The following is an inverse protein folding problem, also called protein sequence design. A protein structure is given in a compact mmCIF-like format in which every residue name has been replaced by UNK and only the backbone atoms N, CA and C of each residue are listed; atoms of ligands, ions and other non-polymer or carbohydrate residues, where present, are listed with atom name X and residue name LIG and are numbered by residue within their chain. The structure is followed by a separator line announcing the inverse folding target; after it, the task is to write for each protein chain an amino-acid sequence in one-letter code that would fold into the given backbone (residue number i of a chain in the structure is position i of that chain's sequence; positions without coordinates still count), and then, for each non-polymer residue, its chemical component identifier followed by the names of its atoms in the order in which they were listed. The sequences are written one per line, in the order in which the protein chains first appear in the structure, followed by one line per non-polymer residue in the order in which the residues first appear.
data_IF_538967609584
#
_entry.id   IF_538967609584
#
_cell.length_a   1.000
_cell.length_b   1.000
_cell.length_c   1.000
_cell.angle_alpha   90.00
_cell.angle_beta   90.00
_cell.angle_gamma   90.00
#
_symmetry.space_group_name_H-M   'P 1'
#
loop_
_entity.id
_entity.type
_entity.pdbx_description
1 polymer ?
#
# COMPACT_ATOMS: atom_id res chain seq x y z
N UNK A 1 30.36 -19.71 28.83
CA UNK A 1 29.39 -20.28 28.01
C UNK A 1 28.35 -18.34 27.69
N UNK A 2 28.98 -17.89 26.18
CA UNK A 2 28.46 -16.59 25.62
C UNK A 2 27.18 -16.83 25.49
N UNK A 3 25.79 -16.26 25.54
CA UNK A 3 24.78 -16.14 25.05
C UNK A 3 24.63 -15.86 23.81
N UNK A 4 23.98 -16.53 22.46
CA UNK A 4 24.07 -16.17 20.78
C UNK A 4 23.25 -14.62 20.38
N UNK A 5 22.34 -14.30 21.76
CA UNK A 5 21.09 -13.70 21.51
C UNK A 5 21.24 -12.02 21.44
N UNK A 6 22.60 -11.39 20.53
CA UNK A 6 22.80 -10.13 20.66
C UNK A 6 22.95 -9.53 19.68
N UNK A 7 22.73 -10.17 18.74
CA UNK A 7 22.64 -9.22 17.11
C UNK A 7 21.79 -9.19 16.10
N UNK A 8 20.62 -8.84 16.80
CA UNK A 8 19.58 -8.67 15.80
C UNK A 8 19.41 -6.91 15.59
N UNK A 9 20.54 -6.75 15.03
CA UNK A 9 20.70 -5.57 14.15
C UNK A 9 19.94 -5.46 12.83
N UNK A 10 18.57 -4.75 13.12
CA UNK A 10 17.31 -4.91 12.32
C UNK A 10 17.67 -4.25 10.76
N UNK A 11 18.60 -5.43 10.26
CA UNK A 11 18.90 -5.18 9.22
C UNK A 11 17.99 -4.32 8.10
N UNK A 12 17.13 -4.31 8.33
CA UNK A 12 15.84 -3.43 7.07
C UNK A 12 15.69 -2.33 7.61
N UNK A 13 16.05 -1.80 9.03
CA UNK A 13 16.49 -0.29 9.30
C UNK A 13 17.57 0.30 8.75
N UNK A 14 18.90 -0.38 8.33
CA UNK A 14 20.33 0.07 7.94
C UNK A 14 19.81 0.15 6.73
N UNK A 15 19.46 -0.90 5.76
CA UNK A 15 18.91 -0.81 4.38
C UNK A 15 18.06 0.44 4.30
N UNK A 16 16.98 0.47 4.72
CA UNK A 16 16.14 1.49 4.43
C UNK A 16 16.58 3.10 5.05
N UNK A 17 17.37 3.12 5.82
CA UNK A 17 17.79 4.36 5.82
C UNK A 17 18.81 4.70 4.94
N UNK A 18 19.99 3.59 4.78
CA UNK A 18 21.18 3.67 3.61
C UNK A 18 20.51 3.98 2.51
N UNK A 19 19.54 3.42 1.55
CA UNK A 19 18.35 3.49 0.70
C UNK A 19 17.94 5.21 0.77
N UNK A 20 17.47 5.69 1.92
CA UNK A 20 16.71 6.99 1.86
C UNK A 20 17.88 7.99 2.35
N UNK A 21 19.48 7.51 2.18
CA UNK A 21 19.94 8.52 2.27
C UNK A 21 20.62 8.98 0.67
N UNK A 22 20.91 7.44 0.16
CA UNK A 22 21.23 7.43 -1.51
C UNK A 22 20.39 8.13 -2.68
N UNK A 23 19.20 7.91 -1.95
CA UNK A 23 17.68 8.59 -2.81
C UNK A 23 18.23 10.08 -2.40
N UNK A 24 18.09 10.36 -1.49
CA UNK A 24 18.06 12.40 -0.94
C UNK A 24 19.41 12.75 -1.52
N UNK A 25 20.89 12.28 -1.84
CA UNK A 25 21.82 12.86 -2.73
C UNK A 25 21.67 12.87 -4.31
N UNK A 26 20.71 12.68 -4.86
CA UNK A 26 20.58 12.07 -5.93
C UNK A 26 19.51 13.05 -6.16
N UNK A 27 18.18 13.32 -5.24
CA UNK A 27 17.20 13.83 -5.27
C UNK A 27 16.93 15.10 -5.70
N UNK A 28 18.02 16.31 -5.46
CA UNK A 28 18.47 17.20 -5.92
C UNK A 28 18.48 17.71 -7.06
N UNK A 29 18.76 16.63 -8.23
CA UNK A 29 18.70 16.69 -10.00
C UNK A 29 17.48 16.41 -10.25
N UNK A 30 16.61 17.53 -10.85
CA UNK A 30 16.02 18.01 -11.32
C UNK A 30 15.44 17.23 -12.20
N UNK A 31 16.33 16.04 -13.39
CA UNK A 31 15.99 14.94 -14.36
C UNK A 31 15.67 13.75 -13.55
N UNK A 32 16.43 13.09 -12.61
CA UNK A 32 16.29 12.14 -11.38
C UNK A 32 14.95 12.17 -10.85
N UNK A 33 14.05 13.37 -9.94
CA UNK A 33 12.79 13.46 -9.49
C UNK A 33 12.12 13.46 -11.15
N UNK A 34 11.84 13.54 -11.93
CA UNK A 34 11.21 13.37 -13.46
C UNK A 34 10.96 11.45 -13.90
N UNK A 35 12.50 11.46 -13.52
CA UNK A 35 12.55 10.30 -13.77
C UNK A 35 11.50 9.04 -12.93
N UNK A 36 11.55 9.59 -11.39
CA UNK A 36 11.28 8.94 -10.17
C UNK A 36 10.10 8.84 -10.21
N UNK A 37 9.40 10.07 -10.57
CA UNK A 37 7.82 10.86 -10.48
C UNK A 37 6.92 9.41 -11.93
N UNK A 38 7.79 9.29 -12.60
CA UNK A 38 7.60 8.21 -14.42
C UNK A 38 7.57 6.99 -13.88
N UNK A 39 8.23 6.53 -12.93
CA UNK A 39 8.38 5.41 -12.46
C UNK A 39 7.14 4.96 -11.57
N UNK A 40 6.76 5.91 -10.86
CA UNK A 40 5.83 5.56 -9.94
C UNK A 40 4.55 5.74 -10.75
N UNK A 41 4.76 6.65 -11.52
CA UNK A 41 2.95 6.55 -12.36
C UNK A 41 2.77 4.70 -13.31
N UNK A 42 4.22 4.46 -13.71
CA UNK A 42 4.07 3.51 -14.63
C UNK A 42 3.71 2.13 -13.49
N UNK A 43 4.52 2.29 -11.98
CA UNK A 43 3.74 1.56 -11.02
C UNK A 43 2.48 1.79 -10.64
N UNK A 44 1.68 2.65 -10.59
CA UNK A 44 0.19 2.83 -10.78
C UNK A 44 -0.28 2.01 -11.56
N UNK A 45 -0.31 2.26 -13.03
CA UNK A 45 -0.69 1.86 -14.23
C UNK A 45 -0.48 0.05 -13.60
N UNK A 46 0.56 -0.71 -13.49
CA UNK A 46 0.58 -1.74 -13.87
C UNK A 46 -0.14 -2.30 -12.29
N UNK A 47 0.11 -1.57 -11.29
CA UNK A 47 -0.60 -2.34 -9.90
C UNK A 47 -2.06 -1.88 -9.90
N UNK A 48 -2.88 -0.80 -10.86
CA UNK A 48 -4.01 -0.85 -11.10
C UNK A 48 -4.57 -2.19 -11.99
N UNK A 49 -4.03 -2.48 -13.23
CA UNK A 49 -4.20 -3.57 -14.07
C UNK A 49 -4.53 -4.87 -13.40
N UNK A 50 -3.22 -4.85 -12.57
CA UNK A 50 -2.87 -6.41 -11.95
C UNK A 50 -4.26 -6.30 -10.85
N UNK A 51 -4.61 -5.85 -9.71
CA UNK A 51 -6.03 -5.35 -9.52
C UNK A 51 -6.94 -5.94 -9.49
N UNK A 52 -7.39 -4.95 -10.94
CA UNK A 52 -8.40 -5.20 -11.66
C UNK A 52 -8.49 -6.70 -12.07
N UNK A 53 -7.53 -7.10 -12.75
CA UNK A 53 -7.72 -8.39 -13.17
C UNK A 53 -7.84 -9.58 -11.63
N UNK A 54 -7.58 -9.44 -10.79
CA UNK A 54 -7.53 -10.48 -9.92
C UNK A 54 -8.96 -9.91 -9.03
N UNK A 55 -9.93 -8.87 -9.12
CA UNK A 55 -10.90 -8.86 -8.91
C UNK A 55 -11.99 -9.04 -10.24
N UNK A 56 -11.67 -8.98 -11.09
CA UNK A 56 -12.37 -9.80 -12.26
C UNK A 56 -12.46 -11.30 -12.04
N UNK A 57 -11.43 -11.85 -11.47
CA UNK A 57 -11.37 -13.22 -11.72
C UNK A 57 -12.18 -13.88 -9.97
N UNK A 58 -12.00 -13.18 -9.23
CA UNK A 58 -12.82 -13.35 -7.92
C UNK A 58 -14.25 -13.55 -8.03
N UNK A 59 -14.59 -12.16 -8.90
CA UNK A 59 -16.02 -12.13 -8.98
C UNK A 59 -16.35 -13.18 -9.54
N UNK A 60 -15.77 -13.86 -10.70
CA UNK A 60 -16.03 -15.30 -11.92
C UNK A 60 -16.05 -16.41 -10.75
N UNK A 61 -14.91 -16.88 -10.32
CA UNK A 61 -14.78 -17.98 -9.61
C UNK A 61 -15.03 -17.81 -8.37
N UNK A 62 -15.94 -17.03 -7.33
CA UNK A 62 -16.26 -17.15 -6.06
C UNK A 62 -17.11 -18.23 -5.91
N UNK A 63 -17.95 -18.62 -5.18
CA UNK A 63 -18.62 -19.78 -4.58
C UNK A 63 -20.00 -18.59 -4.34
N UNK A 64 -20.91 -19.41 -4.72
CA UNK A 64 -22.40 -18.75 -4.35
C UNK A 64 -22.16 -18.70 -3.11
N UNK A 65 -21.95 -19.59 -1.80
CA UNK A 65 -22.27 -19.99 -0.70
C UNK A 65 -21.46 -18.82 0.14
N UNK A 66 -20.26 -17.95 -0.61
CA UNK A 66 -19.26 -16.99 0.23
C UNK A 66 -20.23 -16.00 0.95
N UNK A 67 -20.19 -15.90 2.18
CA UNK A 67 -20.79 -14.89 2.96
C UNK A 67 -20.47 -13.48 2.53
N UNK A 68 -21.65 -12.90 1.93
CA UNK A 68 -21.32 -11.41 1.66
C UNK A 68 -21.71 -10.28 2.07
N UNK A 69 -21.45 -8.69 2.01
CA UNK A 69 -21.91 -8.27 2.86
C UNK A 69 -23.24 -7.58 1.67
N UNK A 70 -22.72 -7.34 0.86
CA UNK A 70 -24.43 -6.68 -0.29
C UNK A 70 -24.24 -7.90 -1.25
N UNK A 71 -23.21 -8.21 -1.58
CA UNK A 71 -23.23 -9.19 -2.83
C UNK A 71 -21.91 -9.68 -3.92
N UNK A 72 -21.03 -10.47 -3.75
CA UNK A 72 -20.00 -11.27 -3.96
C UNK A 72 -19.36 -10.02 -5.30
N UNK A 73 -20.45 -9.21 -6.31
CA UNK A 73 -19.81 -8.23 -7.55
C UNK A 73 -19.17 -6.87 -6.54
N UNK A 74 -20.07 -6.65 -5.82
CA UNK A 74 -20.41 -5.24 -5.21
C UNK A 74 -19.27 -5.38 -4.39
N UNK A 75 -19.30 -6.43 -2.91
CA UNK A 75 -18.02 -6.24 -2.31
C UNK A 75 -16.53 -6.45 -2.88
N UNK A 76 -16.22 -7.64 -3.99
CA UNK A 76 -15.46 -7.15 -4.06
C UNK A 76 -14.45 -5.88 -5.35
N UNK A 77 -15.88 -4.92 -5.59
CA UNK A 77 -15.36 -3.47 -6.49
C UNK A 77 -14.89 -2.98 -4.93
N UNK A 78 -15.73 -3.19 -3.84
CA UNK A 78 -15.78 -2.05 -2.73
C UNK A 78 -13.66 -2.77 -2.40
N UNK A 79 -13.62 -3.78 -2.34
CA UNK A 79 -11.40 -4.16 -2.03
C UNK A 79 -11.50 -4.05 -3.29
N UNK A 80 -11.11 -3.74 -4.54
CA UNK A 80 -10.69 -3.19 -5.45
C UNK A 80 -10.51 -1.82 -4.91
N UNK A 81 -11.66 -0.77 -5.31
CA UNK A 81 -11.37 0.83 -4.57
C UNK A 81 -10.74 0.95 -3.49
N UNK A 82 -10.84 0.02 -2.54
CA UNK A 82 -9.92 0.24 -0.86
C UNK A 82 -8.76 0.06 -1.70
N UNK A 83 -7.91 -0.86 -2.42
CA UNK A 83 -6.59 -1.19 -2.54
C UNK A 83 -5.92 -0.45 -3.63
N UNK A 84 -6.58 0.36 -4.44
CA UNK A 84 -6.55 1.85 -4.80
C UNK A 84 -6.95 2.77 -4.77
N UNK A 85 -7.21 3.45 -3.46
CA UNK A 85 -7.03 4.43 -2.02
C UNK A 85 -5.96 4.09 -1.37
N UNK A 86 -5.81 2.78 -1.30
CA UNK A 86 -3.96 3.04 -0.26
C UNK A 86 -3.03 3.02 -0.90
N UNK A 87 -2.88 2.39 -2.34
CA UNK A 87 -2.21 2.58 -3.52
C UNK A 87 -1.48 4.37 -3.33
N UNK A 88 -3.35 4.71 -4.13
CA UNK A 88 -3.05 6.36 -4.36
C UNK A 88 -2.23 6.98 -2.83
N UNK A 89 -2.67 6.53 -1.43
CA UNK A 89 -1.95 7.18 -0.53
C UNK A 89 -0.29 6.90 -0.47
N UNK A 90 -0.07 5.50 -0.50
CA UNK A 90 1.54 5.51 -1.08
C UNK A 90 2.27 6.19 -1.66
N UNK A 91 1.21 6.28 -3.03
CA UNK A 91 1.90 7.17 -4.10
C UNK A 91 1.97 8.82 -3.51
N UNK A 92 0.68 9.33 -2.90
CA UNK A 92 0.84 10.45 -2.11
C UNK A 92 1.91 10.58 -1.07
N UNK A 93 2.60 9.62 -0.22
CA UNK A 93 3.80 9.57 0.59
C UNK A 93 4.85 10.11 -0.30
N UNK A 94 5.28 9.22 -1.79
CA UNK A 94 6.24 8.88 -2.51
C UNK A 94 6.35 10.19 -3.14
N UNK A 95 5.07 11.11 -3.71
CA UNK A 95 5.48 12.76 -4.23
C UNK A 95 5.66 13.60 -3.20
N UNK A 96 5.08 13.68 -1.91
CA UNK A 96 5.25 14.62 -0.72
C UNK A 96 6.93 14.80 -0.72
N UNK A 97 7.50 13.81 -0.15
CA UNK A 97 8.81 13.60 -0.09
C UNK A 97 9.53 14.08 -1.33
N UNK A 98 8.88 13.72 -2.40
CA UNK A 98 9.92 14.41 -3.58
C UNK A 98 9.76 16.28 -3.91
N UNK A 99 8.58 16.62 -3.74
CA UNK A 99 7.70 17.73 -3.73
C UNK A 99 7.81 19.19 -2.65
N UNK A 100 7.09 18.70 -1.54
CA UNK A 100 7.37 18.93 -0.43
C UNK A 100 8.17 19.05 0.42
N UNK A 101 8.28 20.44 1.00
CA UNK A 101 9.71 20.68 2.04
C UNK A 101 9.12 21.20 3.47
N UNK A 102 9.68 20.95 4.75
CA UNK A 102 9.36 21.79 5.91
C UNK A 102 8.38 21.10 6.45
N UNK A 103 7.67 22.31 7.10
CA UNK A 103 6.21 21.66 7.83
C UNK A 103 4.93 21.64 6.83
N UNK A 104 5.19 21.98 5.71
CA UNK A 104 3.88 21.24 4.73
C UNK A 104 3.68 19.67 4.62
N UNK A 105 5.58 19.05 4.46
CA UNK A 105 5.91 17.73 4.83
C UNK A 105 5.29 17.04 5.60
N UNK A 106 5.39 17.45 6.83
CA UNK A 106 4.50 17.44 7.81
C UNK A 106 3.40 17.14 7.80
N UNK A 107 2.66 18.04 7.41
CA UNK A 107 1.02 18.01 7.61
C UNK A 107 0.57 17.04 6.61
N UNK A 108 1.36 16.91 5.25
CA UNK A 108 0.89 16.21 4.25
C UNK A 108 0.92 14.31 4.88
N UNK A 109 1.96 14.32 5.43
CA UNK A 109 2.48 12.89 6.18
C UNK A 109 1.32 12.73 6.87
N UNK A 110 0.71 13.62 7.92
CA UNK A 110 -0.39 13.40 8.87
C UNK A 110 -1.56 13.47 8.37
N UNK A 111 -1.73 13.70 7.73
CA UNK A 111 -3.29 13.70 6.99
C UNK A 111 -3.18 12.52 6.02
N UNK A 112 -2.16 11.76 5.22
CA UNK A 112 -2.14 10.53 4.86
C UNK A 112 -2.05 9.45 5.88
N UNK A 113 -1.45 9.55 7.06
CA UNK A 113 -1.44 8.96 7.99
C UNK A 113 -2.64 8.49 8.18
N UNK A 114 -3.81 9.71 8.95
CA UNK A 114 -5.06 9.55 9.59
C UNK A 114 -5.81 8.78 8.59
N UNK A 115 -5.49 9.40 7.36
CA UNK A 115 -6.66 8.57 6.02
C UNK A 115 -6.11 7.31 6.02
N UNK A 116 -5.17 6.28 6.21
CA UNK A 116 -4.44 4.82 6.10
C UNK A 116 -5.25 4.27 7.39
N UNK A 117 -5.32 4.88 8.65
CA UNK A 117 -6.11 4.25 9.85
C UNK A 117 -7.11 4.40 9.62
N UNK A 118 -7.91 5.40 8.88
CA UNK A 118 -9.07 5.02 8.54
C UNK A 118 -10.02 4.17 7.98
N UNK A 119 -8.52 3.65 6.61
CA UNK A 119 -8.95 2.32 5.54
C UNK A 119 -8.74 1.44 6.19
N UNK A 120 -7.51 1.61 7.08
CA UNK A 120 -7.72 0.21 8.14
C UNK A 120 -9.04 -0.11 9.44
N UNK A 121 -9.18 0.59 9.90
CA UNK A 121 -10.53 0.90 10.32
C UNK A 121 -11.58 -0.02 9.67
N UNK A 122 -12.10 0.43 8.33
CA UNK A 122 -12.61 0.37 7.15
C UNK A 122 -12.32 -1.08 6.62
N UNK A 123 -11.25 -1.26 6.71
CA UNK A 123 -10.74 -3.13 6.52
C UNK A 123 -11.95 -3.89 7.35
N UNK A 124 -11.01 -3.78 8.62
CA UNK A 124 -11.66 -4.63 9.49
C UNK A 124 -13.29 -4.74 10.05
N UNK A 125 -13.98 -3.69 9.16
CA UNK A 125 -15.27 -3.36 9.37
C UNK A 125 -15.67 -4.75 8.29
N UNK A 126 -15.22 -4.77 7.34
CA UNK A 126 -15.64 -5.07 5.89
C UNK A 126 -15.14 -6.43 6.58
N UNK A 127 -14.01 -6.96 6.56
CA UNK A 127 -13.81 -8.31 6.97
C UNK A 127 -14.86 -9.06 8.08
N UNK A 128 -15.45 -8.26 9.38
CA UNK A 128 -16.22 -8.89 9.75
C UNK A 128 -17.57 -9.12 9.48
N UNK A 129 -17.90 -8.82 8.27
CA UNK A 129 -19.41 -8.85 7.30
C UNK A 129 -19.36 -10.04 5.91
N UNK A 130 -17.82 -10.05 5.62
CA UNK A 130 -17.76 -10.85 4.31
C UNK A 130 -16.31 -12.36 4.91
N UNK A 131 -16.54 -13.15 4.21
CA UNK A 131 -15.72 -14.06 4.33
C UNK A 131 -15.60 -14.31 3.16
N UNK A 132 -14.84 -13.01 2.25
CA UNK A 132 -13.88 -12.65 1.07
C UNK A 132 -12.38 -12.97 0.86
N UNK A 133 -12.13 -12.41 2.65
CA UNK A 133 -11.31 -12.33 2.94
C UNK A 133 -10.19 -13.53 3.49
N UNK A 134 -11.30 -14.50 3.80
CA UNK A 134 -10.88 -16.00 4.12
C UNK A 134 -9.81 -16.57 3.19
N UNK A 135 -8.75 -15.94 2.49
CA UNK A 135 -7.99 -16.86 1.62
C UNK A 135 -7.81 -18.02 2.85
N UNK A 136 -8.21 -19.15 2.11
CA UNK A 136 -8.12 -20.54 2.73
C UNK A 136 -6.59 -20.72 3.00
N UNK A 137 -6.25 -20.00 4.52
CA UNK A 137 -4.99 -20.40 4.92
C UNK A 137 -4.68 -21.91 5.52
N UNK A 138 -5.61 -22.71 4.03
CA UNK A 138 -4.84 -24.49 4.06
C UNK A 138 -4.89 -25.24 3.08
N UNK A 139 -3.60 -25.12 2.80
CA UNK A 139 -2.73 -26.52 2.73
C UNK A 139 -1.80 -25.44 2.71
#
# INVERSE_FOLDING_TARGET
MKNPEANDTNWFTIIFSASCAIMSNFMDNHLFRKIILALMVLSFIYTTIKNLKITLYGIKTEDVNVRTWIGIKVDYWIIFVKNMIAFCLMLGLGISFLLIEGKRLLIAILTIAATYTLLLFFEHFIESKTDIFEENYTE
#
